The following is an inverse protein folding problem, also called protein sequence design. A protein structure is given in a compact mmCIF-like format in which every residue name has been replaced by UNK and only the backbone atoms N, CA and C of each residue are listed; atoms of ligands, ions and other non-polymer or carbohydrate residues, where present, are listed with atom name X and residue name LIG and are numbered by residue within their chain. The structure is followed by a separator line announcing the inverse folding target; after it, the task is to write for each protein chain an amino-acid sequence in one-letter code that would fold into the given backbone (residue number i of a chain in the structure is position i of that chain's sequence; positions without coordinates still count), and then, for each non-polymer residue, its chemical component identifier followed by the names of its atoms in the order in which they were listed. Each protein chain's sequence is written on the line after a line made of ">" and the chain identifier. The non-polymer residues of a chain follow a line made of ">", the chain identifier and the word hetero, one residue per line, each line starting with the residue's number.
data_IF_697277505229
#
_entry.id   IF_697277505229
#
_cell.length_a   1.000
_cell.length_b   1.000
_cell.length_c   1.000
_cell.angle_alpha   90.00
_cell.angle_beta   90.00
_cell.angle_gamma   90.00
#
_symmetry.space_group_name_H-M   'P 1'
#
loop_
_entity.id
_entity.type
_entity.pdbx_description
1 polymer ?
#
# COMPACT_ATOMS: atom_id res chain seq x y z
N UNK A 1 -30.35 39.74 25.47
CA UNK A 1 -28.42 40.14 26.29
C UNK A 1 -28.50 38.87 26.69
N UNK A 2 -28.19 37.99 25.55
CA UNK A 2 -28.15 36.57 25.70
C UNK A 2 -26.39 36.35 25.89
N UNK A 3 -25.30 36.06 26.97
CA UNK A 3 -24.13 35.86 26.40
C UNK A 3 -24.21 34.20 26.95
N UNK A 4 -24.29 33.09 25.86
CA UNK A 4 -23.40 32.07 25.82
C UNK A 4 -23.64 31.39 24.43
N UNK A 5 -23.19 31.90 23.75
CA UNK A 5 -22.76 31.02 22.60
C UNK A 5 -21.16 30.78 22.24
N UNK A 6 -21.01 29.13 22.75
CA UNK A 6 -19.96 28.68 22.09
C UNK A 6 -19.02 29.36 20.90
N UNK A 7 -17.83 29.39 20.79
CA UNK A 7 -17.22 29.45 20.12
C UNK A 7 -17.30 28.27 18.64
N UNK A 8 -17.64 28.61 17.23
CA UNK A 8 -17.68 27.59 16.44
C UNK A 8 -16.39 26.89 16.55
N UNK A 9 -16.38 24.83 16.87
CA UNK A 9 -15.39 23.79 16.94
C UNK A 9 -14.73 24.54 15.37
N UNK A 10 -13.31 24.60 15.68
CA UNK A 10 -12.73 24.61 14.48
C UNK A 10 -12.74 23.17 13.69
N UNK A 11 -13.67 23.03 12.71
CA UNK A 11 -13.98 21.60 11.81
C UNK A 11 -12.37 21.32 11.56
N UNK A 12 -11.61 20.43 12.16
CA UNK A 12 -10.07 19.88 11.66
C UNK A 12 -10.68 19.11 10.79
N UNK A 13 -10.55 19.23 9.42
CA UNK A 13 -10.55 17.96 8.63
C UNK A 13 -10.22 16.58 8.81
N UNK A 14 -11.52 16.33 8.50
CA UNK A 14 -11.11 14.83 8.91
C UNK A 14 -10.50 14.20 8.49
N UNK A 15 -9.50 13.29 9.17
CA UNK A 15 -8.61 12.51 8.89
C UNK A 15 -8.78 11.81 8.03
N UNK A 16 -8.88 11.86 7.14
CA UNK A 16 -9.30 10.38 5.73
C UNK A 16 -8.72 9.92 5.79
N UNK A 17 -7.95 9.40 6.06
CA UNK A 17 -6.61 8.64 5.82
C UNK A 17 -6.55 7.17 6.65
N UNK A 18 -7.76 7.16 7.58
CA UNK A 18 -7.01 5.57 8.59
C UNK A 18 -8.75 5.50 8.58
N UNK A 19 -9.41 4.83 7.75
CA UNK A 19 -10.79 4.39 7.89
C UNK A 19 -10.60 2.67 7.45
N UNK A 20 -11.19 1.53 8.58
CA UNK A 20 -10.26 0.13 7.99
C UNK A 20 -11.38 -0.18 7.03
N UNK A 21 -10.65 -0.66 5.99
CA UNK A 21 -11.66 -1.37 4.10
C UNK A 21 -11.47 -2.28 3.87
N UNK A 22 -11.79 -3.40 4.30
CA UNK A 22 -12.36 -4.73 3.49
C UNK A 22 -11.84 -5.03 2.30
N UNK A 23 -12.05 -3.79 1.40
CA UNK A 23 -11.70 -3.38 -0.25
C UNK A 23 -10.21 -2.92 -0.48
N UNK A 24 -10.01 -2.55 0.11
CA UNK A 24 -8.63 -1.79 -0.17
C UNK A 24 -7.14 -2.91 0.13
N UNK A 25 -6.67 -3.22 -1.11
CA UNK A 25 -5.62 -4.31 -0.91
C UNK A 25 -4.26 -3.84 0.22
N UNK A 26 -4.02 -2.71 0.32
CA UNK A 26 -3.16 -2.13 1.63
C UNK A 26 -3.49 -2.90 3.06
N UNK A 27 -5.02 -2.32 3.25
CA UNK A 27 -5.30 -2.55 4.59
C UNK A 27 -5.32 -3.76 4.40
N UNK A 28 -5.57 -4.75 3.48
CA UNK A 28 -5.64 -6.42 3.98
C UNK A 28 -4.76 -6.67 3.92
N UNK A 29 -3.36 -6.29 3.36
CA UNK A 29 -2.48 -6.86 3.59
C UNK A 29 -1.72 -6.23 4.96
N UNK A 30 -1.78 -5.53 5.22
CA UNK A 30 -1.65 -4.57 6.65
C UNK A 30 -2.22 -5.54 7.69
N UNK A 31 -3.16 -5.83 8.05
CA UNK A 31 -4.39 -6.71 9.08
C UNK A 31 -3.50 -8.59 8.45
N UNK A 32 -2.62 -8.70 7.53
CA UNK A 32 -2.26 -10.10 7.02
C UNK A 32 -1.11 -9.94 8.10
N UNK A 33 -0.19 -8.96 7.89
CA UNK A 33 1.15 -8.61 8.40
C UNK A 33 1.37 -8.71 9.83
N UNK A 34 0.38 -7.91 10.13
CA UNK A 34 -0.03 -8.09 11.99
C UNK A 34 -0.43 -9.44 12.29
N UNK A 35 -1.38 -10.01 11.82
CA UNK A 35 -1.78 -11.22 12.27
C UNK A 35 -0.70 -12.22 11.82
N UNK A 36 0.15 -12.10 11.22
CA UNK A 36 1.56 -13.24 11.20
C UNK A 36 2.69 -12.13 10.15
N UNK A 37 3.50 -11.67 11.16
CA UNK A 37 4.18 -11.19 10.68
C UNK A 37 5.77 -11.83 9.99
N UNK A 38 5.53 -12.96 10.02
CA UNK A 38 6.57 -14.13 9.54
C UNK A 38 6.64 -13.48 7.65
N UNK A 39 5.34 -13.40 7.20
CA UNK A 39 5.05 -13.01 5.57
C UNK A 39 5.80 -11.63 5.33
N UNK A 40 6.35 -11.09 5.97
CA UNK A 40 6.63 -9.93 5.52
C UNK A 40 8.17 -10.04 4.81
N UNK A 41 8.75 -11.46 4.46
CA UNK A 41 9.51 -12.09 4.01
C UNK A 41 8.76 -11.89 2.02
N UNK A 42 8.03 -12.17 2.05
CA UNK A 42 6.98 -12.47 0.75
C UNK A 42 6.90 -10.66 0.00
N UNK A 43 6.98 -9.67 0.83
CA UNK A 43 6.55 -8.05 0.48
C UNK A 43 7.81 -7.78 -0.15
N UNK A 44 7.82 -7.16 -1.30
CA UNK A 44 9.22 -7.02 -2.38
C UNK A 44 9.29 -5.39 -1.74
N UNK A 45 10.26 -5.06 -1.57
CA UNK A 45 11.39 -3.87 -1.78
C UNK A 45 10.40 -2.93 -2.77
N UNK A 46 10.31 -3.08 -3.35
CA UNK A 46 9.84 -1.89 -4.78
C UNK A 46 7.87 -1.72 -4.11
N UNK A 47 7.58 -2.44 -3.51
CA UNK A 47 6.26 -1.90 -2.92
C UNK A 47 6.62 -0.94 -1.74
N UNK A 48 7.45 -1.07 -1.11
CA UNK A 48 7.89 -0.15 -0.46
C UNK A 48 8.08 1.06 -0.31
N UNK A 49 8.71 1.74 -1.75
CA UNK A 49 8.92 2.87 -2.21
C UNK A 49 7.88 3.38 -2.88
N UNK A 50 6.25 3.31 -2.49
CA UNK A 50 5.18 3.82 -2.99
C UNK A 50 5.11 4.72 -1.72
N UNK A 51 5.90 6.44 -2.10
CA UNK A 51 5.46 7.05 -1.28
C UNK A 51 3.89 7.98 -1.64
N UNK A 52 3.29 7.39 -1.72
CA UNK A 52 1.79 7.81 -2.00
C UNK A 52 0.82 8.76 -1.60
N UNK A 53 0.19 7.87 -0.21
CA UNK A 53 -0.58 7.72 0.93
C UNK A 53 -0.65 7.34 2.47
N UNK A 54 -1.12 7.63 3.39
CA UNK A 54 -0.73 7.40 4.58
C UNK A 54 -0.91 5.95 4.97
N UNK A 55 -1.51 5.09 4.18
CA UNK A 55 -2.17 3.89 4.44
C UNK A 55 -0.39 3.03 3.84
N UNK A 56 -0.01 3.37 2.83
CA UNK A 56 1.24 2.99 2.16
C UNK A 56 2.43 3.05 2.77
N UNK A 57 2.56 4.47 3.36
CA UNK A 57 3.61 4.74 4.49
C UNK A 57 3.28 3.72 5.59
N UNK A 58 2.40 3.56 6.28
CA UNK A 58 2.16 2.50 7.63
C UNK A 58 2.49 1.45 6.83
N UNK A 59 2.26 0.95 5.64
CA UNK A 59 2.23 -0.59 5.69
C UNK A 59 4.35 -0.17 5.72
N UNK A 60 4.45 0.54 4.52
CA UNK A 60 6.16 0.66 4.81
C UNK A 60 7.16 0.72 6.61
N UNK A 61 5.69 1.07 7.34
CA UNK A 61 6.86 1.42 8.69
C UNK A 61 6.45 0.29 9.36
N UNK A 62 5.21 -0.41 9.20
CA UNK A 62 4.96 -1.85 9.78
C UNK A 62 6.02 -2.78 9.16
N UNK A 63 6.23 -2.67 8.01
CA UNK A 63 7.05 -3.80 7.30
C UNK A 63 8.89 -3.40 7.92
N UNK A 64 9.41 -2.61 7.84
CA UNK A 64 10.54 -2.10 8.43
C UNK A 64 10.64 -2.37 9.73
N UNK A 65 9.61 -2.33 10.65
CA UNK A 65 9.79 -2.64 12.34
C UNK A 65 9.66 -4.31 11.89
N UNK A 66 9.00 -4.94 11.27
CA UNK A 66 8.91 -6.30 11.58
C UNK A 66 10.06 -6.47 10.91
N UNK A 67 10.85 -6.45 10.03
CA UNK A 67 12.69 -6.86 9.41
C UNK A 67 13.36 -6.48 10.01
N UNK A 68 13.18 -5.04 10.82
CA UNK A 68 14.27 -5.15 12.20
C UNK A 68 14.33 -6.17 13.45
N UNK A 69 12.69 -6.68 13.86
CA UNK A 69 12.12 -7.48 15.06
C UNK A 69 11.61 -8.83 14.29
N UNK A 70 12.46 -9.83 13.75
CA UNK A 70 11.62 -10.85 12.53
C UNK A 70 11.05 -11.61 13.83
N UNK A 71 11.61 -11.63 14.98
CA UNK A 71 10.67 -12.78 15.88
C UNK A 71 9.40 -11.95 17.00
N UNK A 72 9.27 -10.41 16.33
CA UNK A 72 7.95 -9.59 16.64
C UNK A 72 6.72 -10.58 16.61
N UNK A 73 5.76 -10.47 18.10
CA UNK A 73 4.49 -11.50 17.71
C UNK A 73 3.78 -10.46 17.35
N UNK A 74 2.70 -10.54 16.90
CA UNK A 74 1.35 -9.70 16.87
C UNK A 74 0.99 -8.99 18.04
N UNK A 75 1.34 -9.37 19.24
CA UNK A 75 1.09 -8.58 20.29
C UNK A 75 2.29 -7.54 20.38
N UNK A 76 3.63 -7.71 20.50
CA UNK A 76 4.83 -6.75 19.85
C UNK A 76 4.27 -5.62 19.49
N UNK A 77 4.21 -5.93 18.16
CA UNK A 77 3.49 -4.94 17.16
C UNK A 77 2.36 -4.39 17.27
N UNK A 78 1.23 -4.26 18.22
CA UNK A 78 0.38 -3.78 18.59
C UNK A 78 0.68 -3.02 19.37
N UNK A 79 1.79 -3.53 20.40
CA UNK A 79 1.85 -2.55 21.42
C UNK A 79 2.83 -1.44 21.13
N UNK A 80 3.57 -1.51 20.23
CA UNK A 80 4.39 -0.33 19.92
C UNK A 80 3.84 0.28 19.05
N UNK A 81 2.99 0.18 18.41
CA UNK A 81 1.78 1.41 18.12
C UNK A 81 0.55 1.59 19.00
N UNK A 82 1.08 1.09 20.38
CA UNK A 82 -0.15 1.27 21.67
C UNK A 82 -0.63 2.65 21.84
N UNK A 83 -2.03 3.19 21.79
CA UNK A 83 -2.33 4.56 22.11
C UNK A 83 -2.06 5.52 21.00
N UNK A 84 -1.91 5.10 19.51
CA UNK A 84 -1.39 5.91 18.03
C UNK A 84 -2.83 5.47 17.68
N UNK A 85 -3.23 6.21 16.61
CA UNK A 85 -4.36 6.03 16.00
C UNK A 85 -3.90 4.93 15.01
N UNK A 86 -2.28 4.74 14.52
CA UNK A 86 -2.72 3.54 13.63
C UNK A 86 -2.29 2.44 14.48
N UNK A 87 -2.43 2.18 15.79
CA UNK A 87 -2.22 1.53 16.54
C UNK A 87 -3.75 0.67 16.66
N UNK A 88 -4.71 1.46 16.90
CA UNK A 88 -6.15 0.87 16.77
C UNK A 88 -6.46 0.73 15.04
N UNK A 89 -5.94 1.21 14.55
CA UNK A 89 -6.67 0.96 12.99
C UNK A 89 -6.05 -0.60 12.68
N UNK A 90 -4.60 -0.82 13.11
CA UNK A 90 -3.67 -2.08 12.74
C UNK A 90 -4.77 -3.02 14.03
N UNK A 91 -5.22 -3.05 14.70
CA UNK A 91 -5.81 -3.79 15.70
C UNK A 91 -7.08 -3.87 14.86
N UNK A 92 -7.79 -2.90 14.51
CA UNK A 92 -8.85 -3.29 13.53
C UNK A 92 -8.70 -3.96 12.71
N UNK A 93 -7.62 -4.05 12.03
CA UNK A 93 -7.65 -4.66 10.61
C UNK A 93 -6.92 -6.29 10.52
N UNK A 94 -6.25 -6.26 11.73
CA UNK A 94 -5.99 -7.78 12.53
C UNK A 94 -6.77 -8.82 12.97
N UNK A 95 -8.20 -7.63 13.46
CA UNK A 95 -9.26 -8.45 13.97
C UNK A 95 -10.62 -8.46 12.61
N UNK A 96 -10.91 -8.33 11.57
CA UNK A 96 -11.11 -8.26 10.52
C UNK A 96 -10.83 -9.58 9.63
N UNK A 97 -9.69 -10.18 9.62
CA UNK A 97 -9.11 -11.49 9.00
C UNK A 97 -10.07 -12.40 9.65
N UNK A 98 -10.40 -13.02 8.70
CA UNK A 98 -10.97 -13.94 8.53
C UNK A 98 -10.53 -15.34 8.55
N UNK A 99 -9.63 -15.38 7.75
CA UNK A 99 -8.78 -16.57 7.57
C UNK A 99 -7.90 -17.24 8.81
N UNK A 100 -8.39 -18.31 9.28
CA UNK A 100 -7.71 -19.23 9.98
C UNK A 100 -6.73 -20.19 9.95
N UNK A 101 -6.79 -20.84 8.42
CA UNK A 101 -5.73 -21.39 8.04
C UNK A 101 -4.21 -20.57 7.37
N UNK A 102 -3.35 -21.07 8.22
CA UNK A 102 -1.94 -20.50 7.87
C UNK A 102 -1.81 -20.48 6.08
N UNK A 103 -1.41 -21.38 5.72
CA UNK A 103 -1.86 -21.78 3.90
C UNK A 103 -2.54 -20.56 3.19
N UNK A 104 -3.84 -20.59 3.29
CA UNK A 104 -4.80 -19.40 3.23
C UNK A 104 -4.71 -18.10 3.46
N UNK A 105 -3.88 -17.83 4.46
CA UNK A 105 -3.30 -16.33 4.64
C UNK A 105 -2.05 -15.78 3.83
N UNK A 106 -1.33 -17.24 4.07
CA UNK A 106 0.06 -16.75 2.89
C UNK A 106 -0.46 -17.03 1.35
N UNK A 107 -1.18 -17.78 0.89
CA UNK A 107 -2.01 -17.32 -0.48
C UNK A 107 -3.04 -15.97 -0.56
N UNK A 108 -3.10 -16.01 0.23
CA UNK A 108 -4.00 -14.44 0.11
C UNK A 108 -2.63 -13.13 0.15
N UNK A 109 -1.77 -12.96 1.34
CA UNK A 109 -0.46 -12.35 1.39
C UNK A 109 0.24 -12.16 -0.16
N UNK A 110 -0.03 -12.91 -0.95
CA UNK A 110 0.67 -13.23 -1.91
C UNK A 110 0.52 -12.55 -3.15
N UNK A 111 -1.35 -13.11 -2.94
CA UNK A 111 -1.91 -12.52 -4.11
C UNK A 111 -2.47 -10.76 -3.94
N UNK A 112 -2.65 -10.68 -3.04
CA UNK A 112 -2.33 -8.83 -2.23
C UNK A 112 -1.17 -7.79 -3.01
N UNK A 113 0.18 -9.06 -2.74
CA UNK A 113 1.21 -8.49 -3.29
C UNK A 113 1.34 -8.07 -4.26
N UNK A 114 0.92 -9.74 -5.50
CA UNK A 114 0.96 -9.45 -6.89
C UNK A 114 0.16 -7.91 -7.39
N UNK A 115 -1.41 -7.79 -6.69
CA UNK A 115 -2.16 -7.25 -7.17
C UNK A 115 -1.55 -6.23 -7.05
N UNK A 116 -0.64 -5.86 -5.39
CA UNK A 116 -0.27 -4.50 -5.27
C UNK A 116 0.90 -3.97 -6.11
N UNK A 117 1.76 -5.12 -6.54
CA UNK A 117 3.06 -4.71 -7.09
C UNK A 117 2.78 -4.22 -8.50
N UNK A 118 1.73 -4.68 -9.00
CA UNK A 118 1.07 -4.67 -10.57
C UNK A 118 0.46 -2.97 -10.81
N UNK A 119 0.63 -1.81 -9.64
CA UNK A 119 -0.32 -0.91 -9.59
C UNK A 119 0.40 0.38 -9.63
N UNK A 120 1.92 0.34 -8.97
CA UNK A 120 2.76 1.60 -9.04
C UNK A 120 3.92 1.26 -10.30
N UNK A 121 3.66 -0.48 -10.42
CA UNK A 121 4.53 -1.05 -11.77
C UNK A 121 3.91 -0.35 -13.12
N UNK A 122 2.76 -0.64 -13.19
CA UNK A 122 1.75 0.22 -14.03
C UNK A 122 1.62 1.53 -14.36
N UNK A 123 1.50 1.80 -13.04
CA UNK A 123 1.55 4.01 -13.18
C UNK A 123 2.82 4.72 -13.60
N UNK A 124 3.83 3.51 -13.42
CA UNK A 124 5.20 4.36 -13.61
C UNK A 124 5.37 3.69 -15.23
N UNK A 125 5.18 2.76 -15.72
CA UNK A 125 5.53 2.95 -17.59
C UNK A 125 4.38 3.16 -17.68
N UNK A 126 3.02 4.01 -17.62
CA UNK A 126 2.67 4.49 -18.22
C UNK A 126 2.65 6.12 -17.84
N UNK A 127 3.40 6.69 -16.92
CA UNK A 127 4.02 7.84 -16.56
C UNK A 127 5.27 8.12 -17.92
N UNK A 128 5.88 7.06 -18.20
CA UNK A 128 7.17 7.15 -18.56
C UNK A 128 6.72 6.93 -20.37
N UNK A 129 6.10 6.28 -20.55
CA UNK A 129 4.95 6.28 -22.32
C UNK A 129 4.50 7.95 -22.44
N UNK A 130 4.32 8.52 -21.13
CA UNK A 130 3.59 9.57 -21.76
C UNK A 130 4.89 10.33 -21.72
N UNK A 131 6.08 10.49 -21.11
CA UNK A 131 6.84 11.36 -21.36
C UNK A 131 7.41 11.54 -22.81
N UNK A 132 7.67 10.10 -22.82
CA UNK A 132 8.23 9.79 -24.56
C UNK A 132 7.58 10.19 -25.12
N UNK A 133 6.32 10.50 -24.85
CA UNK A 133 5.46 10.73 -25.96
C UNK A 133 4.71 12.06 -25.80
N UNK A 134 5.34 12.99 -25.18
CA UNK A 134 5.25 14.48 -25.12
C UNK A 134 6.65 14.91 -26.40
N UNK A 135 7.44 13.86 -26.32
CA UNK A 135 8.94 14.50 -27.32
C UNK A 135 7.46 13.95 -28.72
N UNK A 136 8.29 14.72 -29.69
CA UNK A 136 7.88 14.48 -31.09
C UNK A 136 8.68 13.17 -31.59
N UNK A 137 7.66 12.40 -32.15
CA UNK A 137 8.54 10.60 -33.11
C UNK A 137 9.19 11.08 -33.75
N UNK A 138 9.80 12.36 -34.64
CA UNK A 138 11.23 12.41 -35.03
C UNK A 138 12.57 12.99 -34.60
N UNK A 139 12.16 13.16 -33.03
CA UNK A 139 13.35 13.15 -32.31
C UNK A 139 13.38 12.52 -31.21
N UNK A 140 12.81 11.69 -31.21
CA UNK A 140 13.37 10.13 -30.54
C UNK A 140 14.13 9.19 -30.87
N UNK A 141 15.15 8.82 -30.47
CA UNK A 141 16.19 8.22 -30.97
C UNK A 141 15.77 6.65 -30.81
N UNK A 142 16.33 5.87 -31.94
CA UNK A 142 16.10 4.26 -32.19
C UNK A 142 15.61 3.57 -30.21
N UNK A 143 17.01 4.12 -29.76
CA UNK A 143 16.86 3.42 -28.41
C UNK A 143 15.21 3.82 -27.25
N UNK A 144 14.80 4.76 -28.07
CA UNK A 144 13.66 5.49 -27.24
C UNK A 144 12.39 5.03 -27.52
N UNK A 145 12.48 5.03 -29.28
CA UNK A 145 11.11 3.95 -29.75
C UNK A 145 11.19 2.46 -29.16
N UNK A 146 12.44 2.02 -29.06
CA UNK A 146 12.47 0.13 -28.18
C UNK A 146 11.83 0.41 -27.26
N UNK A 147 12.46 1.06 -26.27
CA UNK A 147 11.71 2.00 -24.84
C UNK A 147 9.86 2.03 -24.58
N UNK A 148 9.83 2.88 -25.73
CA UNK A 148 7.89 2.86 -25.93
C UNK A 148 7.67 1.38 -26.14
N UNK A 149 7.94 0.68 -27.06
CA UNK A 149 7.59 -0.80 -27.41
C UNK A 149 7.50 -1.71 -26.23
N UNK A 150 8.63 -1.90 -25.93
CA UNK A 150 8.90 -2.36 -24.82
C UNK A 150 7.69 -1.97 -23.17
N UNK A 151 7.60 -1.08 -22.79
CA UNK A 151 6.98 -0.47 -21.78
C UNK A 151 5.42 0.02 -22.17
N UNK A 152 5.21 -0.16 -23.55
CA UNK A 152 3.75 -0.80 -24.07
C UNK A 152 3.39 -2.56 -23.91
N UNK A 153 4.11 -3.01 -24.39
CA UNK A 153 3.87 -4.72 -23.68
C UNK A 153 3.90 -5.04 -22.75
N UNK A 154 4.59 -4.45 -21.78
CA UNK A 154 4.74 -4.27 -20.36
C UNK A 154 3.00 -3.71 -19.54
N UNK A 155 2.95 -2.78 -19.83
CA UNK A 155 1.37 -1.83 -19.44
C UNK A 155 0.51 -3.17 -19.83
N UNK A 156 0.78 -3.59 -20.92
CA UNK A 156 -0.42 -5.07 -21.64
C UNK A 156 -0.74 -5.72 -20.78
N UNK A 157 0.79 -6.42 -20.40
CA UNK A 157 1.04 -7.85 -19.48
C UNK A 157 0.24 -7.42 -18.00
N UNK A 158 0.64 -6.29 -17.46
CA UNK A 158 0.69 -5.59 -16.51
C UNK A 158 -0.79 -5.22 -15.69
N UNK A 159 -1.44 -4.56 -16.98
CA UNK A 159 -3.27 -3.61 -16.95
C UNK A 159 -4.33 -5.15 -17.01
N UNK A 160 -3.12 -6.93 -17.03
CA UNK A 160 -4.31 -7.80 -17.99
C UNK A 160 -5.50 -7.56 -18.70
N UNK A 161 -5.29 -7.38 -19.26
CA UNK A 161 -5.99 -7.43 -20.68
C UNK A 161 -6.11 -8.51 -21.46
N UNK A 162 -6.55 -9.76 -21.37
CA UNK A 162 -6.29 -10.57 -22.42
C UNK A 162 -7.71 -10.72 -23.00
#
# INVERSE_FOLDING_TARGET
>A
MDPDEPPPETMMPPDEGLSPSSFNSVHRLLGILVLKPALVEHVPEALLNTGGNRDETLLCEVVAHIRQYPEATTAALLGFWFGTPEGDFLNALAGRETVEEDEGLEALCLALIGKLSRHPALNAARKQVEALKNKPYTELTTAEKQTLLSLTQEIRKLSGKQ
#
